data_IF_638166053693
#
_entry.id   IF_638166053693
#
_cell.length_a   1.000
_cell.length_b   1.000
_cell.length_c   1.000
_cell.angle_alpha   90.00
_cell.angle_beta   90.00
_cell.angle_gamma   90.00
#
_symmetry.space_group_name_H-M   'P 1'
#
loop_
_entity.id
_entity.type
_entity.pdbx_description
1 polymer ?
#
# COMPACT_ATOMS: atom_id res chain seq x y z
N UNK A 1 3.43 17.58 -10.69
CA UNK A 1 3.62 18.75 -9.87
C UNK A 1 3.91 18.28 -8.60
N UNK A 2 4.94 19.67 -7.73
CA UNK A 2 5.24 18.74 -6.29
C UNK A 2 4.49 19.24 -5.52
N UNK A 3 4.80 19.13 -3.87
CA UNK A 3 4.06 19.24 -3.14
C UNK A 3 3.94 21.20 -2.69
N UNK A 4 4.59 21.52 -3.01
CA UNK A 4 4.64 22.98 -2.90
C UNK A 4 3.95 23.71 -3.51
N UNK A 5 3.58 23.65 -4.54
CA UNK A 5 2.79 23.58 -5.62
C UNK A 5 1.70 23.89 -5.24
N UNK A 6 1.03 22.42 -5.05
CA UNK A 6 0.47 21.88 -4.15
C UNK A 6 -0.49 22.48 -3.06
N UNK A 7 0.24 23.06 -2.22
CA UNK A 7 0.08 23.56 -1.24
C UNK A 7 -0.45 24.91 -1.32
N UNK A 8 0.43 25.60 -2.57
CA UNK A 8 -0.06 27.23 -2.56
C UNK A 8 -1.70 27.29 -3.25
N UNK A 9 -1.42 26.66 -4.28
CA UNK A 9 -2.48 26.38 -5.08
C UNK A 9 -4.29 25.90 -4.31
N UNK A 10 -3.89 24.82 -3.11
CA UNK A 10 -5.05 24.18 -2.57
C UNK A 10 -5.24 24.41 -1.17
N UNK A 11 -4.56 24.70 -0.44
CA UNK A 11 -4.16 25.19 0.96
C UNK A 11 -3.65 26.42 1.42
N UNK A 12 -3.73 27.72 0.37
CA UNK A 12 -3.05 28.74 0.68
C UNK A 12 -1.87 28.73 1.06
N UNK A 13 -1.18 28.07 0.55
CA UNK A 13 0.53 27.70 1.33
C UNK A 13 0.54 27.36 2.34
N UNK A 14 -0.44 26.33 2.82
CA UNK A 14 -0.32 25.74 4.16
C UNK A 14 -0.19 24.29 4.13
N UNK A 15 1.01 23.54 4.46
CA UNK A 15 1.22 22.12 4.51
C UNK A 15 -0.06 21.32 4.93
N UNK A 16 -0.96 20.86 4.10
CA UNK A 16 -2.29 20.43 4.73
C UNK A 16 -2.15 19.25 3.67
N UNK A 17 -2.35 17.70 4.51
CA UNK A 17 -2.77 16.77 3.33
C UNK A 17 -4.10 16.61 2.45
N UNK A 18 -5.04 17.35 2.76
CA UNK A 18 -6.25 17.39 2.32
C UNK A 18 -6.15 18.15 1.34
N UNK A 19 -4.79 18.93 0.71
CA UNK A 19 -4.16 19.97 -0.20
C UNK A 19 -4.40 18.26 -1.79
N UNK A 20 -3.70 17.44 -1.63
CA UNK A 20 -3.91 16.39 -2.53
C UNK A 20 -4.80 15.83 -2.74
N UNK A 21 -6.20 16.03 -1.85
CA UNK A 21 -7.23 15.27 -2.34
C UNK A 21 -8.24 16.71 -3.06
N UNK A 22 -7.84 17.72 -2.51
CA UNK A 22 -8.64 18.33 -3.43
C UNK A 22 -8.36 19.12 -4.85
N UNK A 23 -6.56 18.42 -5.34
CA UNK A 23 -6.36 18.36 -6.52
C UNK A 23 -6.71 17.48 -7.39
N UNK A 24 -6.92 16.35 -6.74
CA UNK A 24 -7.65 15.06 -7.57
C UNK A 24 -8.89 15.58 -7.37
N UNK A 25 -9.52 16.33 -6.64
CA UNK A 25 -11.13 16.16 -6.92
C UNK A 25 -11.32 17.44 -8.06
N UNK A 26 -10.45 18.75 -8.08
CA UNK A 26 -10.46 19.18 -9.31
C UNK A 26 -10.33 18.71 -10.31
N UNK A 27 -9.78 17.71 -10.86
CA UNK A 27 -9.46 16.97 -12.22
C UNK A 27 -10.75 16.20 -11.95
N UNK A 28 -11.28 15.24 -11.36
CA UNK A 28 -12.43 14.79 -11.03
C UNK A 28 -13.58 15.54 -11.53
N UNK A 29 -13.63 16.43 -10.61
CA UNK A 29 -14.98 17.35 -10.95
C UNK A 29 -14.96 17.79 -12.48
N UNK A 30 -13.87 18.56 -13.25
CA UNK A 30 -13.76 19.35 -14.40
C UNK A 30 -13.71 17.97 -15.43
N UNK A 31 -13.43 16.63 -15.14
CA UNK A 31 -13.76 16.11 -16.45
C UNK A 31 -15.05 16.13 -17.38
N UNK A 32 -14.75 16.18 -18.86
CA UNK A 32 -16.03 16.06 -19.18
C UNK A 32 -17.15 14.54 -19.41
N UNK A 33 -16.37 14.01 -19.21
CA UNK A 33 -17.10 12.91 -19.07
C UNK A 33 -16.01 11.66 -18.13
N UNK A 34 -16.70 10.59 -17.71
CA UNK A 34 -15.98 9.11 -16.88
C UNK A 34 -15.10 8.50 -17.26
N UNK A 35 -14.55 8.50 -18.54
CA UNK A 35 -13.18 8.63 -19.48
C UNK A 35 -11.80 9.30 -18.91
N UNK A 36 -12.24 10.70 -19.47
CA UNK A 36 -11.20 11.62 -18.20
C UNK A 36 -10.68 11.61 -17.30
N UNK A 37 -11.74 10.93 -16.32
CA UNK A 37 -11.18 11.05 -14.76
C UNK A 37 -10.09 10.67 -14.64
N UNK A 38 -9.46 10.76 -13.39
CA UNK A 38 -8.65 10.67 -12.95
C UNK A 38 -8.37 8.73 -12.72
N UNK A 39 -7.45 7.97 -12.86
CA UNK A 39 -7.50 6.38 -12.87
C UNK A 39 -6.53 6.36 -11.32
N UNK A 40 -5.52 6.72 -11.21
CA UNK A 40 -4.56 6.63 -10.34
C UNK A 40 -4.48 7.65 -10.36
N UNK A 41 -3.42 7.93 -8.86
CA UNK A 41 -2.40 8.63 -7.61
C UNK A 41 -1.88 8.01 -7.81
N UNK A 42 -0.01 8.96 -7.84
CA UNK A 42 0.96 8.13 -7.29
C UNK A 42 1.76 9.03 -6.41
N UNK A 43 1.87 8.26 -5.25
CA UNK A 43 2.17 9.22 -4.07
C UNK A 43 4.46 9.00 -4.53
N UNK A 44 4.97 9.67 -4.94
CA UNK A 44 6.19 9.74 -5.13
C UNK A 44 7.15 10.04 -4.42
N UNK A 45 7.17 9.36 -2.65
CA UNK A 45 8.05 10.11 -1.62
C UNK A 45 7.43 9.27 -0.59
N UNK A 46 8.56 8.84 0.35
CA UNK A 46 7.96 8.79 1.26
C UNK A 46 7.03 9.36 2.68
N UNK A 47 6.33 8.71 3.67
CA UNK A 47 5.24 8.99 4.20
C UNK A 47 5.92 8.75 6.06
N UNK A 48 5.07 9.80 6.71
CA UNK A 48 5.44 9.65 8.31
C UNK A 48 3.66 9.71 9.06
N UNK A 49 3.65 8.83 9.96
CA UNK A 49 2.50 8.85 10.67
C UNK A 49 2.77 10.12 11.08
N UNK A 50 3.75 10.81 12.06
CA UNK A 50 3.94 11.94 12.26
C UNK A 50 4.22 13.06 11.15
N UNK A 51 2.90 13.48 10.92
CA UNK A 51 3.02 15.06 9.96
C UNK A 51 4.12 16.04 10.26
N UNK A 52 3.68 16.09 11.45
CA UNK A 52 4.52 17.67 12.59
C UNK A 52 6.45 17.29 11.95
N UNK A 53 6.80 15.73 12.17
CA UNK A 53 8.28 16.02 12.01
C UNK A 53 8.34 15.99 10.27
N UNK A 54 7.36 15.73 9.59
CA UNK A 54 7.74 15.33 8.45
C UNK A 54 7.84 16.95 7.70
N UNK A 55 7.13 17.51 7.85
CA UNK A 55 6.67 19.39 7.93
C UNK A 55 7.75 20.09 8.17
N UNK A 56 8.58 19.54 9.38
CA UNK A 56 9.85 20.66 10.05
C UNK A 56 10.81 20.00 8.69
N UNK A 57 10.54 19.40 8.59
CA UNK A 57 11.98 18.35 7.32
C UNK A 57 12.17 19.09 5.70
N UNK A 58 10.28 19.92 5.31
CA UNK A 58 9.62 20.17 4.56
C UNK A 58 10.65 21.07 3.67
N UNK A 59 12.08 22.60 4.65
CA UNK A 59 12.29 22.97 4.36
C UNK A 59 13.89 23.04 4.03
N UNK A 60 14.10 21.44 4.10
CA UNK A 60 15.13 21.01 3.67
C UNK A 60 15.53 20.32 2.46
N UNK A 61 16.96 20.95 1.53
CA UNK A 61 16.57 20.14 0.43
C UNK A 61 16.71 18.93 -0.20
N UNK A 62 16.77 18.01 1.09
CA UNK A 62 16.75 16.68 0.93
C UNK A 62 15.08 15.95 1.79
N UNK A 63 14.38 16.84 2.12
CA UNK A 63 12.75 16.13 2.67
C UNK A 63 11.96 15.45 1.01
N UNK A 64 12.16 14.42 1.38
CA UNK A 64 11.10 13.57 -0.04
C UNK A 64 9.76 13.23 0.75
N UNK A 65 9.35 13.37 2.19
CA UNK A 65 8.01 13.19 2.79
C UNK A 65 7.09 14.04 1.95
N UNK A 66 5.90 12.90 1.75
CA UNK A 66 4.86 13.46 0.93
C UNK A 66 3.47 13.75 2.64
N UNK A 67 3.19 14.20 2.90
CA UNK A 67 2.31 14.45 3.87
C UNK A 67 1.31 12.78 3.49
N UNK A 68 0.46 12.31 4.45
CA UNK A 68 0.13 11.25 5.20
C UNK A 68 -1.68 11.72 6.16
N UNK A 69 -2.01 11.18 5.49
CA UNK A 69 -3.66 11.71 5.96
C UNK A 69 -4.16 10.40 6.82
N UNK A 70 -4.67 10.95 8.87
CA UNK A 70 -4.50 10.05 9.15
C UNK A 70 -5.89 10.40 9.87
N UNK A 71 -6.46 9.05 10.08
CA UNK A 71 -7.84 9.15 10.74
C UNK A 71 -7.96 10.33 12.31
N UNK A 72 -9.56 10.35 11.86
CA UNK A 72 -9.93 11.35 13.60
C UNK A 72 -9.53 11.25 14.93
N UNK A 73 -9.20 9.55 15.37
CA UNK A 73 -9.31 9.16 16.38
C UNK A 73 -7.37 8.92 16.59
N UNK A 74 -7.34 10.01 17.15
CA UNK A 74 -5.78 9.54 17.39
C UNK A 74 -5.02 9.14 18.98
N UNK A 75 -6.24 8.92 19.98
CA UNK A 75 -6.10 8.56 21.26
C UNK A 75 -5.95 7.36 21.55
N UNK A 76 -7.20 6.82 20.26
CA UNK A 76 -7.30 4.66 20.33
C UNK A 76 -6.14 4.59 19.50
N UNK A 77 -5.36 3.58 20.23
CA UNK A 77 -4.28 2.92 19.06
C UNK A 77 -4.63 1.98 17.77
N UNK A 78 -6.01 1.45 18.15
CA UNK A 78 -6.85 0.53 17.12
C UNK A 78 -7.53 1.77 16.37
N UNK A 79 -7.72 3.02 16.28
CA UNK A 79 -8.18 3.49 15.35
C UNK A 79 -7.43 4.64 15.02
N UNK A 80 -5.99 4.83 15.46
CA UNK A 80 -5.16 5.65 15.05
C UNK A 80 -4.65 5.11 13.59
N UNK A 81 -4.58 4.96 12.48
CA UNK A 81 -4.08 4.63 11.45
C UNK A 81 -3.94 5.77 10.17
N UNK A 82 -2.79 5.52 9.39
CA UNK A 82 -2.48 6.31 8.30
C UNK A 82 -3.31 5.58 7.07
N UNK A 83 -4.53 6.32 6.36
CA UNK A 83 -5.05 6.28 5.24
C UNK A 83 -4.82 7.39 4.04
N UNK A 84 -4.27 6.30 2.97
CA UNK A 84 -4.09 6.24 1.57
C UNK A 84 -5.55 7.16 0.76
N UNK A 85 -6.08 5.95 1.23
CA UNK A 85 -7.73 5.92 0.11
C UNK A 85 -8.53 7.21 0.33
N UNK A 86 -8.24 8.29 1.56
CA UNK A 86 -8.97 9.12 1.78
C UNK A 86 -8.55 10.20 0.37
N UNK A 87 -7.08 10.16 -0.20
CA UNK A 87 -6.92 10.66 -1.25
C UNK A 87 -7.72 10.89 -2.56
N UNK A 88 -8.52 9.65 -2.31
CA UNK A 88 -9.30 8.91 -3.41
C UNK A 88 -10.77 9.57 -3.34
N UNK A 89 -11.39 9.52 -1.76
CA UNK A 89 -12.43 9.72 -1.78
C UNK A 89 -13.24 11.15 -2.36
N UNK A 90 -13.30 11.25 -3.81
CA UNK A 90 -14.04 12.19 -4.48
C UNK A 90 -15.04 12.78 -4.91
N UNK A 91 -16.03 12.06 -4.51
CA UNK A 91 -17.45 12.27 -4.59
C UNK A 91 -17.66 13.16 -3.81
N UNK A 92 -19.32 14.24 -3.66
CA UNK A 92 -19.67 14.77 -2.75
C UNK A 92 -19.91 14.44 -1.99
N UNK A 93 -19.78 15.46 -1.06
CA UNK A 93 -19.61 14.92 0.67
C UNK A 93 -18.98 13.84 1.15
N UNK A 94 -18.03 13.13 0.55
CA UNK A 94 -17.36 12.30 0.61
C UNK A 94 -15.79 12.65 1.49
N UNK A 95 -15.49 11.96 2.20
CA UNK A 95 -13.85 12.27 3.51
C UNK A 95 -13.92 12.07 4.39
N UNK A 96 -15.39 11.95 5.05
CA UNK A 96 -15.75 12.29 6.35
C UNK A 96 -15.47 11.18 7.28
N UNK A 97 -15.87 10.06 5.97
CA UNK A 97 -15.89 8.47 7.01
C UNK A 97 -15.73 7.60 6.38
N UNK A 98 -14.02 7.54 6.53
CA UNK A 98 -13.33 6.97 5.76
C UNK A 98 -13.50 5.15 6.06
N UNK A 99 -14.25 4.74 6.59
CA UNK A 99 -14.54 3.38 6.33
C UNK A 99 -15.67 3.19 5.79
N UNK A 100 -16.83 4.21 5.08
CA UNK A 100 -17.60 3.74 4.37
C UNK A 100 -17.43 4.50 3.05
N UNK A 101 -16.51 5.43 2.83
CA UNK A 101 -16.75 6.40 1.60
C UNK A 101 -16.06 5.83 0.37
N UNK A 102 -16.26 6.05 -0.64
CA UNK A 102 -16.05 5.00 -1.41
C UNK A 102 -14.85 5.79 -2.10
N UNK A 103 -13.58 4.61 -2.54
CA UNK A 103 -12.71 5.24 -3.49
C UNK A 103 -12.84 5.64 -4.52
N UNK A 104 -12.67 6.19 -5.73
CA UNK A 104 -12.94 6.75 -6.73
C UNK A 104 -12.04 6.72 -8.13
N UNK A 105 -10.71 6.02 -7.53
CA UNK A 105 -9.32 5.96 -7.90
C UNK A 105 -8.28 5.01 -7.49
N UNK A 106 -7.57 4.28 -7.93
CA UNK A 106 -6.46 3.39 -7.49
C UNK A 106 -5.29 4.13 -7.15
N UNK A 107 -4.52 4.06 -5.52
CA UNK A 107 -4.19 5.14 -5.00
C UNK A 107 -2.71 4.22 -4.67
N UNK A 108 -1.52 4.46 -5.05
CA UNK A 108 -0.22 3.81 -4.37
C UNK A 108 0.76 4.81 -4.12
N UNK A 109 1.67 4.24 -3.08
CA UNK A 109 2.84 5.62 -2.53
C UNK A 109 4.17 4.70 -3.32
N UNK A 110 5.06 5.49 -3.64
CA UNK A 110 6.67 4.48 -3.63
C UNK A 110 7.37 5.59 -2.43
N UNK A 111 7.52 4.67 -1.26
CA UNK A 111 8.54 5.08 -0.45
C UNK A 111 9.81 5.49 -0.47
N UNK A 112 10.08 6.50 -1.03
CA UNK A 112 11.32 6.75 -1.45
C UNK A 112 11.86 7.84 -0.95
N UNK A 113 12.87 7.60 -0.42
CA UNK A 113 13.35 8.81 0.83
C UNK A 113 14.59 9.63 0.11
N UNK A 114 15.04 8.99 -1.02
CA UNK A 114 16.45 9.46 -1.70
C UNK A 114 16.82 9.37 -2.85
N UNK A 115 17.34 10.14 -4.06
CA UNK A 115 17.36 9.69 -5.92
C UNK A 115 17.71 8.60 -6.03
N UNK A 116 18.82 8.07 -5.06
CA UNK A 116 19.02 6.77 -5.55
C UNK A 116 17.79 5.93 -5.07
N UNK A 117 17.21 5.80 -3.88
CA UNK A 117 16.25 4.55 -4.03
C UNK A 117 14.81 5.05 -4.97
N UNK A 118 15.23 6.55 -5.07
CA UNK A 118 13.73 6.86 -6.37
C UNK A 118 14.33 6.14 -7.81
N UNK A 119 15.27 5.69 -8.25
CA UNK A 119 16.04 5.41 -9.10
C UNK A 119 15.98 3.81 -9.01
N UNK A 120 16.49 3.35 -8.25
CA UNK A 120 16.29 1.94 -7.75
C UNK A 120 14.49 1.26 -7.96
N UNK A 121 13.59 2.30 -7.14
CA UNK A 121 12.47 1.72 -7.55
C UNK A 121 11.94 1.75 -9.26
N UNK A 122 12.36 2.63 -10.39
CA UNK A 122 12.04 3.06 -11.26
C UNK A 122 12.30 1.87 -11.60
N UNK A 123 13.89 2.13 -11.56
CA UNK A 123 14.52 0.45 -12.46
C UNK A 123 14.01 -0.93 -12.33
N UNK A 124 13.33 -1.02 -11.06
CA UNK A 124 12.79 -1.83 -10.58
C UNK A 124 11.77 -2.31 -11.02
N UNK A 125 10.70 -1.01 -11.28
CA UNK A 125 9.37 -1.63 -11.95
C UNK A 125 9.47 -1.40 -13.56
N UNK A 126 10.39 -0.65 -14.23
CA UNK A 126 11.06 -1.03 -15.90
C UNK A 126 10.93 -2.56 -15.81
N UNK A 127 12.50 -3.03 -15.35
CA UNK A 127 12.41 -4.45 -15.57
C UNK A 127 11.08 -5.58 -15.53
N UNK A 128 10.71 -4.98 -14.46
CA UNK A 128 9.00 -5.95 -14.08
C UNK A 128 8.61 -6.21 -15.36
N UNK A 129 7.95 -4.36 -15.30
CA UNK A 129 6.88 -4.36 -16.70
C UNK A 129 8.10 -5.20 -18.30
N UNK A 130 9.08 -5.06 -18.46
CA UNK A 130 9.79 -5.71 -19.79
C UNK A 130 9.57 -6.90 -19.85
N UNK A 131 8.98 -8.15 -18.40
CA UNK A 131 8.87 -9.33 -18.70
C UNK A 131 9.61 -9.91 -18.89
N UNK A 132 10.93 -9.77 -18.84
CA UNK A 132 11.98 -10.74 -19.77
C UNK A 132 12.42 -11.85 -18.94
N UNK A 133 12.23 -11.90 -17.45
CA UNK A 133 12.74 -13.04 -16.60
C UNK A 133 11.13 -13.57 -16.13
N UNK A 134 11.08 -14.92 -16.87
CA UNK A 134 10.22 -15.79 -16.87
C UNK A 134 10.27 -16.96 -16.14
N UNK A 135 10.79 -16.86 -14.71
CA UNK A 135 11.10 -17.44 -13.82
C UNK A 135 9.77 -18.26 -13.42
N UNK A 136 9.25 -19.43 -12.79
CA UNK A 136 8.45 -20.03 -11.74
C UNK A 136 8.11 -19.18 -10.65
N UNK A 137 9.16 -18.13 -10.09
CA UNK A 137 7.88 -17.32 -9.10
C UNK A 137 7.25 -16.45 -9.55
N UNK A 138 6.83 -16.19 -10.86
CA UNK A 138 5.56 -15.80 -11.20
C UNK A 138 4.12 -16.28 -10.90
N UNK A 139 4.14 -17.25 -10.86
CA UNK A 139 3.29 -18.38 -10.42
C UNK A 139 3.25 -18.98 -9.40
N UNK A 140 4.52 -18.43 -8.58
CA UNK A 140 4.47 -19.15 -7.06
C UNK A 140 3.74 -17.89 -5.48
N UNK A 141 2.99 -18.05 -5.14
CA UNK A 141 2.90 -17.44 -4.30
C UNK A 141 3.21 -18.19 -2.48
N UNK A 142 3.55 -16.94 -1.71
CA UNK A 142 4.25 -17.60 -0.26
C UNK A 142 3.19 -17.04 0.41
N UNK A 143 2.05 -17.60 1.08
CA UNK A 143 1.17 -16.77 2.37
C UNK A 143 1.84 -17.06 3.74
N UNK A 144 1.69 -16.53 4.35
CA UNK A 144 2.48 -16.81 5.83
C UNK A 144 1.08 -16.40 6.54
N UNK A 145 0.98 -17.10 7.75
CA UNK A 145 -0.16 -17.03 8.82
C UNK A 145 0.12 -17.44 10.15
N UNK A 146 -0.05 -16.58 10.93
CA UNK A 146 -0.11 -17.73 12.72
C UNK A 146 -1.68 -17.76 13.04
N UNK A 147 -2.01 -18.40 14.38
CA UNK A 147 -2.70 -19.08 14.53
C UNK A 147 -3.36 -18.12 16.05
N UNK A 148 -2.86 -17.03 15.87
CA UNK A 148 -3.82 -16.37 16.86
C UNK A 148 -5.17 -15.92 16.53
N UNK A 149 -5.82 -15.66 17.62
CA UNK A 149 -7.64 -15.04 17.10
C UNK A 149 -8.07 -16.18 17.00
N UNK A 150 -7.98 -17.55 17.76
CA UNK A 150 -8.49 -18.57 17.47
C UNK A 150 -8.63 -19.12 15.80
N UNK A 151 -7.25 -19.05 15.27
CA UNK A 151 -6.91 -19.25 14.14
C UNK A 151 -7.52 -18.74 12.93
N UNK A 152 -8.11 -17.44 13.03
CA UNK A 152 -8.59 -16.53 11.62
C UNK A 152 -7.74 -16.37 11.08
N UNK A 153 -6.33 -16.35 11.19
CA UNK A 153 -5.77 -15.79 10.11
C UNK A 153 -5.25 -16.58 8.99
N UNK A 154 -4.49 -18.20 9.66
CA UNK A 154 -4.78 -19.28 9.23
C UNK A 154 -5.97 -20.05 8.75
N UNK A 155 -7.22 -19.51 8.79
CA UNK A 155 -8.32 -20.08 8.07
C UNK A 155 -8.88 -19.36 6.73
N UNK A 156 -8.54 -18.01 7.23
CA UNK A 156 -8.19 -17.06 6.09
C UNK A 156 -7.18 -17.28 4.77
N UNK A 157 -6.11 -17.28 5.45
CA UNK A 157 -5.23 -17.80 4.49
C UNK A 157 -5.22 -19.52 3.26
N UNK A 158 -6.04 -20.36 4.01
CA UNK A 158 -6.55 -21.54 3.21
C UNK A 158 -7.86 -21.21 2.38
N UNK A 159 -8.52 -20.26 2.75
CA UNK A 159 -9.86 -20.02 1.66
C UNK A 159 -9.46 -19.25 0.63
N UNK A 160 -8.09 -18.20 1.18
CA UNK A 160 -7.61 -17.68 -0.08
C UNK A 160 -6.68 -18.36 -1.19
N UNK A 161 -6.35 -19.39 -0.54
CA UNK A 161 -5.40 -20.81 -1.10
C UNK A 161 -6.54 -21.59 -1.76
N UNK A 162 -7.28 -21.91 -1.40
CA UNK A 162 -8.24 -22.54 -2.01
C UNK A 162 -8.79 -22.28 -3.14
N UNK A 163 -9.21 -20.91 -3.43
CA UNK A 163 -9.79 -19.63 -4.61
C UNK A 163 -8.79 -19.82 -5.37
N UNK A 164 -7.39 -19.67 -4.94
CA UNK A 164 -6.39 -19.27 -6.11
C UNK A 164 -5.99 -20.82 -6.81
N UNK A 165 -6.16 -21.68 -5.96
CA UNK A 165 -6.60 -23.42 -6.56
C UNK A 165 -7.64 -24.32 -7.55
N UNK A 166 -9.01 -23.23 -7.33
CA UNK A 166 -9.88 -23.30 -7.74
C UNK A 166 -9.91 -23.61 -9.03
N UNK A 167 -10.09 -25.15 -9.71
CA UNK A 167 -10.55 -25.07 -11.31
C UNK A 167 -11.59 -24.22 -11.36
N UNK A 168 -11.53 -22.89 -11.93
CA UNK A 168 -12.54 -22.51 -12.96
C UNK A 168 -12.50 -22.79 -14.17
N UNK A 169 -13.43 -23.65 -14.67
CA UNK A 169 -13.58 -24.04 -15.52
C UNK A 169 -14.18 -23.30 -17.14
N UNK A 170 -13.79 -21.75 -16.86
CA UNK A 170 -14.14 -21.27 -17.91
C UNK A 170 -12.76 -20.55 -18.39
N UNK A 171 -12.08 -20.58 -17.92
CA UNK A 171 -10.75 -20.07 -18.21
C UNK A 171 -9.37 -20.73 -18.62
N UNK A 172 -8.47 -21.00 -19.38
CA UNK A 172 -7.19 -21.66 -19.03
C UNK A 172 -6.88 -21.69 -17.52
N UNK A 173 -6.52 -22.90 -17.05
CA UNK A 173 -5.59 -23.06 -16.03
C UNK A 173 -4.56 -22.48 -15.44
N UNK A 174 -4.60 -21.66 -14.85
CA UNK A 174 -3.40 -20.83 -14.28
C UNK A 174 -3.27 -22.00 -13.15
N UNK A 175 -1.68 -22.81 -13.42
CA UNK A 175 -1.13 -23.45 -12.60
C UNK A 175 -0.75 -22.86 -11.42
N UNK A 176 -1.12 -21.99 -10.32
CA UNK A 176 -0.40 -21.61 -9.17
C UNK A 176 0.11 -22.61 -8.27
N UNK A 177 1.73 -22.42 -7.93
CA UNK A 177 1.93 -22.85 -6.86
C UNK A 177 2.09 -22.19 -5.02
N UNK A 178 1.23 -22.50 -4.52
CA UNK A 178 1.24 -21.97 -3.10
C UNK A 178 2.34 -22.85 -2.30
N UNK A 179 2.99 -21.82 -1.36
CA UNK A 179 4.29 -22.07 -0.37
C UNK A 179 3.39 -21.82 0.51
N UNK A 180 2.75 -22.48 1.77
CA UNK A 180 2.53 -22.17 3.10
C UNK A 180 3.69 -21.86 4.03
N UNK A 181 3.27 -21.20 4.99
CA UNK A 181 4.46 -20.85 5.52
C UNK A 181 3.94 -20.53 7.38
N UNK A 182 3.26 -21.41 7.93
CA UNK A 182 2.36 -20.83 9.22
C UNK A 182 3.05 -21.35 10.85
N UNK A 183 3.50 -20.17 11.27
CA UNK A 183 4.09 -19.77 12.43
C UNK A 183 3.57 -21.44 13.18
N UNK A 184 2.66 -21.48 13.51
CA UNK A 184 2.32 -22.40 14.49
C UNK A 184 2.52 -24.18 14.18
N UNK A 185 3.29 -24.26 12.96
CA UNK A 185 3.81 -25.44 12.13
C UNK A 185 5.42 -25.28 12.31
N UNK A 186 5.78 -24.15 13.12
CA UNK A 186 7.37 -23.94 13.67
C UNK A 186 7.44 -24.23 15.23
N UNK A 187 8.95 -24.66 15.90
CA UNK A 187 9.00 -24.23 16.79
C UNK A 187 9.28 -22.76 17.31
N UNK A 188 8.17 -23.06 18.26
CA UNK A 188 8.08 -21.32 19.13
C UNK A 188 8.89 -21.30 20.22
N UNK A 189 10.19 -20.37 20.36
CA UNK A 189 11.08 -20.57 21.60
C UNK A 189 10.23 -19.63 22.55
N UNK A 190 10.07 -20.48 23.39
CA UNK A 190 9.49 -20.11 24.54
C UNK A 190 9.99 -18.79 25.57
N UNK A 191 11.22 -18.54 25.54
CA UNK A 191 11.81 -17.50 25.86
C UNK A 191 11.44 -15.91 25.10
N UNK A 192 12.09 -15.88 23.96
CA UNK A 192 12.29 -15.09 22.94
C UNK A 192 11.24 -14.84 22.20
N UNK A 193 10.08 -15.80 22.24
CA UNK A 193 8.57 -16.03 21.55
C UNK A 193 8.96 -15.98 20.32
N UNK A 194 10.04 -16.36 19.59
CA UNK A 194 10.34 -16.40 17.85
C UNK A 194 9.82 -17.58 17.69
N UNK A 195 9.89 -17.52 16.15
CA UNK A 195 9.98 -18.74 15.27
C UNK A 195 10.93 -18.59 14.17
N UNK A 196 11.59 -19.07 14.80
CA UNK A 196 13.16 -18.54 13.25
C UNK A 196 13.40 -19.49 12.15
N UNK A 197 13.04 -20.58 12.43
CA UNK A 197 12.71 -21.73 11.50
C UNK A 197 11.55 -20.75 10.41
N UNK A 198 10.07 -20.72 10.81
CA UNK A 198 9.21 -19.81 10.24
C UNK A 198 10.05 -18.88 9.78
N UNK A 199 11.00 -17.94 9.97
CA UNK A 199 11.44 -16.54 9.69
C UNK A 199 12.44 -17.08 8.52
N UNK A 200 13.31 -18.34 8.35
CA UNK A 200 14.01 -18.77 7.43
C UNK A 200 13.47 -19.24 6.17
N UNK A 201 12.15 -20.24 6.57
CA UNK A 201 11.32 -20.41 5.47
C UNK A 201 10.87 -19.40 4.44
N UNK A 202 10.51 -18.32 5.21
CA UNK A 202 10.03 -17.19 4.93
C UNK A 202 10.75 -16.51 3.46
N UNK A 203 12.25 -15.99 4.06
CA UNK A 203 13.05 -15.67 3.69
C UNK A 203 13.78 -16.58 2.38
N UNK A 204 13.60 -17.93 2.16
CA UNK A 204 14.12 -18.64 1.20
C UNK A 204 13.30 -18.96 0.25
N UNK A 205 11.59 -18.39 0.09
CA UNK A 205 10.37 -18.18 -0.61
C UNK A 205 11.02 -17.02 -0.95
N UNK A 206 11.39 -15.65 -0.57
CA UNK A 206 11.37 -14.44 -1.23
C UNK A 206 13.14 -14.76 -2.48
N UNK A 207 13.80 -15.77 -1.84
CA UNK A 207 15.29 -16.01 -2.39
C UNK A 207 14.92 -16.44 -3.88
N UNK A 208 13.93 -17.58 -3.86
CA UNK A 208 13.70 -18.57 -5.08
C UNK A 208 12.70 -17.75 -6.05
#
# INVERSE_FOLDING_TARGET
>A
MDQEQIFNEFSSGTPDATAYRRLMKMFYDRAANESERPRYLLLFGDGSYNNRQAMASLHTPQCNSLLTYQSKTSIDERESFVVEDYFGFLEDGSGTEIKTDRVCLGIGRYPVTSLQTARLAVDKLYQYAQNTDLGPWKNTFCIAADDGDEAVHTKQADQGCDTLLLENTDTPRLEFRVNKVYVDSYYLDPVSKKCPDANRELMKNLDE
#
